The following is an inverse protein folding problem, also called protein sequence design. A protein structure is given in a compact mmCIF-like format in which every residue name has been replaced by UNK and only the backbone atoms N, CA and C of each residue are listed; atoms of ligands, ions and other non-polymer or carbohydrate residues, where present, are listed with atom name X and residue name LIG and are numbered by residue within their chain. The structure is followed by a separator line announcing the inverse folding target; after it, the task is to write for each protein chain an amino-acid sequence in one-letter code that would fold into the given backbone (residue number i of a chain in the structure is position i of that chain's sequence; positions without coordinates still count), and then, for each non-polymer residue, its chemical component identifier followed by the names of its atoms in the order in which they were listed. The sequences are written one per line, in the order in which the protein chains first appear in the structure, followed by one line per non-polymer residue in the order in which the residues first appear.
data_IF_352422474513
#
_entry.id   IF_352422474513
#
_cell.length_a   1.000
_cell.length_b   1.000
_cell.length_c   1.000
_cell.angle_alpha   90.00
_cell.angle_beta   90.00
_cell.angle_gamma   90.00
#
_symmetry.space_group_name_H-M   'P 1'
#
loop_
_entity.id
_entity.type
_entity.pdbx_description
1 polymer ?
#
# COMPACT_ATOMS: atom_id res chain seq x y z
N UNK A 1 -37.10 13.92 -51.45
CA UNK A 1 -36.12 12.73 -51.60
C UNK A 1 -34.86 13.06 -51.22
N UNK A 2 -33.97 12.29 -50.83
CA UNK A 2 -34.16 11.08 -49.87
C UNK A 2 -33.24 10.53 -48.93
N UNK A 3 -33.65 10.81 -47.78
CA UNK A 3 -33.20 10.22 -46.54
C UNK A 3 -32.55 8.52 -46.85
N UNK A 4 -31.05 8.47 -46.65
CA UNK A 4 -30.46 7.08 -46.26
C UNK A 4 -30.20 7.34 -45.01
N UNK A 5 -30.86 6.61 -44.48
CA UNK A 5 -30.00 6.16 -43.05
C UNK A 5 -29.35 4.47 -43.12
N UNK A 6 -28.40 5.08 -42.46
CA UNK A 6 -26.67 4.05 -42.73
C UNK A 6 -27.57 2.93 -40.97
N UNK A 7 -28.34 1.78 -41.16
CA UNK A 7 -28.39 1.24 -39.82
C UNK A 7 -27.08 0.56 -39.84
N UNK A 8 -26.65 0.61 -38.30
CA UNK A 8 -25.22 -0.08 -37.74
C UNK A 8 -25.45 -1.33 -36.87
N UNK A 9 -26.62 -2.14 -36.63
CA UNK A 9 -26.92 -2.51 -35.94
C UNK A 9 -26.78 -4.02 -36.90
N UNK A 10 -25.14 -4.73 -37.40
CA UNK A 10 -25.36 -6.43 -37.01
C UNK A 10 -24.07 -6.73 -36.89
N UNK A 11 -23.17 -7.74 -36.39
CA UNK A 11 -22.19 -8.22 -36.34
C UNK A 11 -22.11 -9.58 -36.64
N UNK A 12 -21.69 -9.96 -37.56
CA UNK A 12 -21.96 -11.36 -38.40
C UNK A 12 -20.26 -12.01 -38.06
N UNK A 13 -20.20 -13.08 -37.60
CA UNK A 13 -18.62 -13.62 -37.12
C UNK A 13 -18.98 -13.76 -38.85
N UNK A 14 -17.49 -14.11 -39.51
CA UNK A 14 -17.15 -14.86 -40.38
C UNK A 14 -16.07 -15.37 -40.11
N UNK A 15 -15.78 -16.73 -40.80
CA UNK A 15 -14.36 -17.52 -40.30
C UNK A 15 -13.38 -17.09 -41.38
N UNK A 16 -12.28 -16.22 -40.68
CA UNK A 16 -11.32 -15.91 -41.40
C UNK A 16 -10.21 -16.45 -41.99
N UNK A 17 -9.82 -17.66 -41.66
CA UNK A 17 -9.02 -19.15 -41.87
C UNK A 17 -9.22 -20.07 -41.34
N UNK A 18 -8.99 -21.44 -42.19
CA UNK A 18 -8.99 -23.08 -41.50
C UNK A 18 -7.89 -23.03 -41.84
N UNK A 19 -6.62 -23.99 -41.45
CA UNK A 19 -5.69 -24.55 -41.50
C UNK A 19 -4.84 -25.96 -40.95
N UNK A 20 -4.23 -26.45 -41.46
CA UNK A 20 -3.54 -27.64 -40.86
C UNK A 20 -2.51 -27.08 -40.59
N UNK A 21 -1.78 -27.46 -39.44
CA UNK A 21 -0.62 -27.12 -38.80
C UNK A 21 0.54 -28.15 -39.45
N UNK A 22 1.35 -28.24 -40.39
CA UNK A 22 2.11 -28.83 -40.73
C UNK A 22 3.78 -28.76 -40.22
N UNK A 23 4.05 -29.86 -39.31
CA UNK A 23 5.21 -29.63 -38.50
C UNK A 23 6.56 -30.20 -39.51
N UNK A 24 7.24 -29.12 -39.73
CA UNK A 24 8.27 -29.74 -40.22
C UNK A 24 9.43 -29.81 -39.51
N UNK A 25 9.79 -31.65 -39.63
CA UNK A 25 11.06 -31.66 -38.70
C UNK A 25 12.35 -31.09 -39.53
N UNK A 26 12.65 -29.82 -38.64
CA UNK A 26 14.35 -29.56 -38.65
C UNK A 26 14.94 -29.75 -37.43
N UNK A 27 15.97 -29.93 -37.68
CA UNK A 27 17.08 -30.32 -36.49
C UNK A 27 17.92 -29.17 -35.99
N UNK A 28 17.51 -28.24 -35.16
CA UNK A 28 17.81 -26.57 -34.14
C UNK A 28 17.36 -26.83 -32.31
N UNK A 29 18.54 -26.42 -32.12
CA UNK A 29 18.66 -26.31 -30.70
C UNK A 29 17.15 -25.55 -30.24
N UNK A 30 16.64 -26.33 -29.43
CA UNK A 30 15.12 -26.09 -28.45
C UNK A 30 15.41 -24.92 -27.68
N UNK A 31 15.10 -23.84 -27.66
CA UNK A 31 15.52 -22.34 -26.99
C UNK A 31 14.99 -23.16 -25.64
N UNK A 32 15.05 -23.18 -24.29
CA UNK A 32 14.23 -23.48 -22.74
C UNK A 32 13.20 -23.08 -22.81
N UNK A 33 12.37 -23.52 -22.30
CA UNK A 33 10.95 -22.84 -22.19
C UNK A 33 11.30 -22.62 -20.73
N UNK A 34 11.35 -20.87 -21.01
CA UNK A 34 11.53 -20.19 -19.60
C UNK A 34 9.84 -20.32 -18.93
N UNK A 35 9.72 -20.66 -18.06
CA UNK A 35 8.59 -20.20 -16.81
C UNK A 35 8.38 -19.04 -17.13
N UNK A 36 6.81 -18.76 -18.11
CA UNK A 36 6.39 -17.78 -18.37
C UNK A 36 6.42 -16.67 -17.56
N UNK A 37 7.71 -15.63 -18.08
CA UNK A 37 7.94 -14.47 -18.37
C UNK A 37 6.17 -13.37 -18.66
N UNK A 38 5.65 -12.89 -17.57
CA UNK A 38 4.43 -12.10 -17.93
C UNK A 38 4.88 -11.93 -19.76
N UNK A 39 3.62 -12.42 -20.54
CA UNK A 39 3.26 -11.52 -21.48
C UNK A 39 3.91 -10.53 -21.43
N UNK A 40 5.27 -10.58 -22.46
CA UNK A 40 5.94 -8.85 -23.40
C UNK A 40 4.52 -8.81 -23.75
N UNK A 41 3.54 -7.30 -23.73
CA UNK A 41 2.61 -6.94 -24.13
C UNK A 41 2.87 -7.05 -25.67
N UNK A 42 1.66 -7.91 -26.11
CA UNK A 42 1.66 -8.34 -27.81
C UNK A 42 1.37 -6.39 -28.07
N UNK A 43 1.56 -5.65 -29.10
CA UNK A 43 1.75 -4.55 -29.62
C UNK A 43 0.28 -3.92 -30.28
N UNK A 44 -0.93 -4.64 -29.60
CA UNK A 44 -1.78 -4.44 -29.51
C UNK A 44 -2.43 -4.11 -28.14
N UNK A 45 -2.79 -2.68 -27.61
CA UNK A 45 -3.20 -1.88 -26.96
C UNK A 45 -2.32 -0.91 -26.34
N UNK A 46 -1.59 0.11 -26.72
CA UNK A 46 -0.76 0.61 -26.53
C UNK A 46 -2.53 2.11 -25.66
N UNK A 47 -2.25 2.05 -24.30
CA UNK A 47 -3.46 3.38 -24.00
C UNK A 47 -4.18 4.10 -24.72
N UNK A 48 -4.32 4.72 -25.07
CA UNK A 48 -4.78 6.12 -25.36
C UNK A 48 -3.86 6.83 -25.59
N UNK A 49 -3.58 7.40 -23.82
CA UNK A 49 -2.58 8.22 -23.39
C UNK A 49 -1.24 7.90 -24.08
N UNK A 50 -0.86 6.80 -24.19
CA UNK A 50 0.58 6.75 -24.52
C UNK A 50 1.10 6.80 -25.97
N UNK A 51 0.12 6.39 -26.34
CA UNK A 51 -0.02 6.70 -28.17
C UNK A 51 -0.40 8.51 -28.20
N UNK A 52 -0.83 8.94 -27.73
CA UNK A 52 -0.19 10.60 -27.61
C UNK A 52 0.87 11.03 -27.14
N UNK A 53 1.42 10.59 -26.27
CA UNK A 53 2.70 10.55 -25.85
C UNK A 53 3.64 10.60 -26.32
N UNK A 54 3.44 8.82 -27.36
CA UNK A 54 4.32 9.19 -28.28
C UNK A 54 4.14 9.82 -29.80
N UNK A 55 3.59 10.02 -29.93
CA UNK A 55 2.95 11.10 -31.50
C UNK A 55 3.25 12.54 -30.90
N UNK A 56 3.44 13.28 -29.80
CA UNK A 56 3.87 14.46 -29.24
C UNK A 56 5.55 14.67 -29.23
N UNK A 57 5.66 13.13 -29.10
CA UNK A 57 7.23 13.10 -28.94
C UNK A 57 7.66 13.17 -29.97
N UNK A 58 6.98 12.12 -31.44
CA UNK A 58 7.91 11.94 -32.57
C UNK A 58 7.67 13.81 -33.07
N UNK A 59 6.30 14.35 -32.89
CA UNK A 59 6.02 15.69 -33.94
C UNK A 59 6.78 16.73 -33.20
N UNK A 60 6.88 16.84 -31.87
CA UNK A 60 7.89 18.23 -31.36
C UNK A 60 9.09 18.06 -30.46
N UNK A 61 9.33 16.52 -30.86
CA UNK A 61 11.10 16.21 -29.97
C UNK A 61 10.98 16.60 -28.21
N UNK A 62 9.26 16.09 -27.99
CA UNK A 62 9.93 16.55 -26.39
C UNK A 62 10.54 15.29 -25.58
N UNK A 63 10.58 14.87 -24.66
CA UNK A 63 11.06 13.44 -23.81
C UNK A 63 10.04 13.38 -22.81
N UNK A 64 8.85 13.48 -23.19
CA UNK A 64 7.56 12.87 -22.28
C UNK A 64 7.60 11.10 -21.83
N UNK A 65 7.71 10.97 -20.79
CA UNK A 65 7.99 9.39 -20.25
C UNK A 65 6.92 9.61 -19.52
N UNK A 66 6.98 8.54 -18.87
CA UNK A 66 5.49 7.63 -17.71
C UNK A 66 4.74 9.08 -16.77
N UNK A 67 5.95 9.74 -16.73
CA UNK A 67 5.29 10.88 -15.26
C UNK A 67 4.73 11.90 -16.18
N UNK A 68 4.93 11.58 -17.30
CA UNK A 68 3.74 12.90 -17.70
C UNK A 68 2.70 12.27 -18.20
N UNK A 69 1.90 11.12 -18.26
CA UNK A 69 1.04 10.41 -18.35
C UNK A 69 -0.42 10.52 -17.76
N UNK A 70 0.18 10.46 -16.15
CA UNK A 70 -0.52 10.76 -14.73
C UNK A 70 -0.96 12.15 -15.03
N UNK A 71 -0.43 13.44 -15.22
CA UNK A 71 -0.34 14.90 -15.66
C UNK A 71 -1.54 14.82 -16.63
N UNK A 72 -1.88 14.08 -17.89
CA UNK A 72 -2.33 14.28 -19.42
C UNK A 72 -3.67 13.51 -18.82
N UNK A 73 -3.51 12.27 -18.16
CA UNK A 73 -4.45 11.25 -17.47
C UNK A 73 -5.54 12.50 -16.70
N UNK A 74 -5.07 12.99 -15.73
CA UNK A 74 -5.85 14.12 -14.77
C UNK A 74 -6.36 15.38 -15.46
N UNK A 75 -5.85 15.76 -16.98
CA UNK A 75 -6.17 16.40 -18.01
C UNK A 75 -7.42 16.41 -18.30
N UNK A 76 -7.22 15.21 -19.11
CA UNK A 76 -8.53 14.41 -19.60
C UNK A 76 -10.08 14.22 -18.85
N UNK A 77 -9.71 13.99 -17.87
CA UNK A 77 -10.44 13.55 -16.57
C UNK A 77 -11.31 14.71 -16.18
N UNK A 78 -10.70 15.94 -15.67
CA UNK A 78 -10.88 16.93 -15.76
C UNK A 78 -11.81 17.90 -16.29
N UNK A 79 -11.53 17.47 -17.75
CA UNK A 79 -12.18 17.65 -18.78
C UNK A 79 -13.66 17.02 -19.31
N UNK A 80 -13.59 15.85 -19.31
CA UNK A 80 -14.41 14.68 -19.05
C UNK A 80 -15.76 15.16 -18.27
N UNK A 81 -15.36 15.79 -16.77
CA UNK A 81 -15.87 15.73 -16.25
C UNK A 81 -17.11 17.36 -15.65
N UNK A 82 -16.56 18.07 -17.18
CA UNK A 82 -17.30 19.28 -17.06
C UNK A 82 -18.33 19.45 -17.84
N UNK A 83 -19.16 19.66 -17.66
CA UNK A 83 -20.76 20.33 -17.57
C UNK A 83 -21.03 21.19 -18.60
N UNK A 84 -20.30 22.04 -19.15
CA UNK A 84 -20.58 22.88 -19.55
C UNK A 84 -19.90 22.72 -21.15
N UNK A 85 -18.62 21.71 -20.80
CA UNK A 85 -18.02 21.44 -22.14
C UNK A 85 -18.85 20.32 -22.72
N UNK A 86 -19.50 19.21 -21.95
CA UNK A 86 -20.99 18.46 -22.46
C UNK A 86 -21.49 19.04 -23.01
N UNK A 87 -22.68 19.65 -22.44
CA UNK A 87 -23.33 20.73 -23.00
C UNK A 87 -23.22 21.59 -24.12
N UNK A 88 -22.38 22.23 -24.33
CA UNK A 88 -21.46 22.71 -25.56
C UNK A 88 -21.07 21.74 -26.43
N UNK A 89 -21.06 20.61 -26.30
CA UNK A 89 -20.58 19.52 -27.51
C UNK A 89 -22.11 18.78 -28.14
N UNK A 90 -23.26 18.79 -27.17
CA UNK A 90 -23.96 18.48 -27.37
C UNK A 90 -25.05 19.46 -28.28
N UNK A 91 -24.98 20.91 -28.34
CA UNK A 91 -26.06 21.47 -28.82
C UNK A 91 -24.76 22.40 -29.70
N UNK A 92 -23.69 23.04 -29.62
CA UNK A 92 -23.15 23.52 -30.88
C UNK A 92 -22.57 22.91 -31.38
N UNK A 93 -22.31 23.76 -32.93
CA UNK A 93 -21.01 23.56 -33.98
C UNK A 93 -19.83 23.04 -33.14
N UNK A 94 -18.77 22.75 -34.26
CA UNK A 94 -17.63 22.21 -34.16
C UNK A 94 -16.73 23.05 -33.58
N UNK A 95 -16.95 24.34 -34.38
CA UNK A 95 -15.99 25.69 -34.40
C UNK A 95 -16.64 26.23 -32.87
N UNK A 96 -17.36 26.53 -32.28
CA UNK A 96 -17.98 27.09 -30.73
C UNK A 96 -17.88 25.97 -30.18
N UNK A 97 -17.59 24.74 -29.77
CA UNK A 97 -17.06 23.64 -29.19
C UNK A 97 -15.55 23.84 -28.95
N UNK A 98 -15.07 24.18 -29.92
CA UNK A 98 -13.02 24.22 -29.93
C UNK A 98 -12.87 25.52 -28.94
N UNK A 99 -14.21 26.29 -29.32
CA UNK A 99 -13.52 27.52 -28.16
C UNK A 99 -14.03 27.50 -26.65
N UNK A 100 -14.83 26.83 -26.38
CA UNK A 100 -15.35 26.17 -25.15
C UNK A 100 -14.26 25.31 -24.77
N UNK A 101 -14.04 24.33 -25.19
CA UNK A 101 -12.75 23.20 -25.10
C UNK A 101 -11.04 24.12 -24.93
N UNK A 102 -10.79 25.26 -26.10
CA UNK A 102 -9.76 25.97 -25.44
C UNK A 102 -9.06 26.35 -24.58
N UNK A 103 -10.36 26.95 -23.80
CA UNK A 103 -10.69 27.98 -22.28
C UNK A 103 -10.68 27.13 -21.29
N UNK A 104 -11.45 25.91 -21.47
CA UNK A 104 -11.43 25.07 -20.31
C UNK A 104 -9.90 24.25 -20.08
N UNK A 105 -9.36 24.15 -21.42
CA UNK A 105 -7.98 23.26 -21.46
C UNK A 105 -6.96 24.24 -21.00
N UNK A 106 -7.07 25.77 -21.08
CA UNK A 106 -5.93 26.53 -20.44
C UNK A 106 -6.12 26.52 -19.01
N UNK A 107 -7.78 26.75 -17.99
CA UNK A 107 -7.91 26.70 -17.51
C UNK A 107 -7.57 25.43 -16.40
N UNK A 108 -7.91 24.63 -16.87
CA UNK A 108 -7.20 23.38 -16.46
C UNK A 108 -5.94 23.20 -16.13
N UNK A 109 -4.90 23.78 -16.99
CA UNK A 109 -3.93 23.42 -17.25
C UNK A 109 -3.61 24.92 -15.81
N UNK A 110 -3.85 25.67 -15.79
CA UNK A 110 -3.41 26.78 -14.86
C UNK A 110 -3.45 26.04 -13.59
N UNK A 111 -5.25 25.46 -12.84
CA UNK A 111 -5.24 24.99 -12.16
C UNK A 111 -4.21 24.04 -11.57
N UNK A 112 -3.77 23.19 -12.70
CA UNK A 112 -2.57 22.11 -12.30
C UNK A 112 -1.19 22.63 -11.87
N UNK A 113 -0.77 23.85 -12.64
CA UNK A 113 0.49 24.78 -12.12
C UNK A 113 0.08 25.17 -10.85
N UNK A 114 -1.04 25.91 -10.60
CA UNK A 114 -1.50 26.58 -9.20
C UNK A 114 -1.05 25.73 -8.27
N UNK A 115 -1.60 24.31 -8.27
CA UNK A 115 -1.71 23.15 -7.08
C UNK A 115 -0.44 23.20 -6.73
N UNK A 116 0.55 22.31 -7.87
CA UNK A 116 1.85 22.06 -7.80
C UNK A 116 2.50 23.15 -7.00
N UNK A 117 2.48 24.13 -7.61
CA UNK A 117 3.21 25.72 -6.84
C UNK A 117 2.98 25.53 -5.71
N UNK A 118 1.82 25.67 -5.15
CA UNK A 118 1.47 25.82 -3.95
C UNK A 118 2.13 24.68 -2.90
N UNK A 119 1.69 23.72 -3.34
CA UNK A 119 2.67 22.21 -2.15
C UNK A 119 4.06 22.57 -2.18
N UNK A 120 5.08 23.09 -3.88
CA UNK A 120 6.32 23.37 -3.81
C UNK A 120 6.73 24.59 -2.59
N UNK A 121 5.80 25.42 -2.81
CA UNK A 121 6.09 26.56 -1.91
C UNK A 121 5.73 25.95 -0.64
N UNK A 122 5.08 25.44 -0.25
CA UNK A 122 4.23 24.82 1.26
C UNK A 122 5.55 23.85 1.84
N UNK A 123 6.23 23.18 0.95
CA UNK A 123 7.31 22.50 1.71
C UNK A 123 8.66 23.59 1.71
N UNK A 124 9.15 24.65 0.83
CA UNK A 124 9.99 25.25 0.95
C UNK A 124 9.84 26.18 2.08
N UNK A 125 9.18 27.14 1.81
CA UNK A 125 8.59 28.58 3.05
C UNK A 125 8.27 27.64 4.31
N UNK A 126 7.59 27.08 4.58
CA UNK A 126 6.90 26.36 5.64
C UNK A 126 7.73 25.14 6.53
N UNK A 127 8.67 25.72 7.81
CA UNK A 127 9.95 24.90 7.69
C UNK A 127 9.38 23.53 8.87
N UNK A 128 7.96 24.02 9.29
CA UNK A 128 7.45 23.03 10.00
C UNK A 128 6.92 22.14 9.23
N UNK A 129 6.18 22.55 8.17
CA UNK A 129 5.52 21.26 7.43
C UNK A 129 6.75 20.49 6.04
N UNK A 130 8.08 21.39 6.10
CA UNK A 130 8.63 20.85 5.10
C UNK A 130 9.67 19.80 5.78
N UNK A 131 9.93 20.20 7.07
CA UNK A 131 10.44 19.12 8.07
C UNK A 131 9.68 17.80 8.33
N UNK A 132 8.45 18.17 8.48
CA UNK A 132 7.22 16.93 8.71
C UNK A 132 7.44 16.03 7.17
N UNK A 133 7.18 16.77 6.37
CA UNK A 133 7.27 15.71 5.01
C UNK A 133 8.97 15.18 4.75
N UNK A 134 10.09 15.69 5.23
CA UNK A 134 10.72 15.17 5.14
C UNK A 134 11.16 13.72 5.93
N UNK A 135 10.75 14.03 7.21
CA UNK A 135 10.46 12.84 8.15
C UNK A 135 9.57 11.62 7.25
N UNK A 136 8.58 12.05 7.07
CA UNK A 136 7.71 11.01 6.27
C UNK A 136 8.45 10.29 5.26
N UNK A 137 8.92 11.37 4.60
CA UNK A 137 10.06 10.35 2.97
C UNK A 137 10.75 9.80 3.67
N UNK A 138 11.80 9.94 4.40
CA UNK A 138 12.78 9.21 5.48
C UNK A 138 12.21 8.09 6.04
N UNK A 139 11.16 8.40 6.84
CA UNK A 139 10.77 6.98 7.44
C UNK A 139 9.98 6.12 6.37
N UNK A 140 9.36 6.59 5.32
CA UNK A 140 9.46 5.20 4.58
C UNK A 140 10.42 4.78 3.21
N UNK A 141 11.02 5.69 3.02
CA UNK A 141 12.57 5.02 2.34
C UNK A 141 12.59 4.07 3.52
N UNK A 142 13.65 4.22 4.94
CA UNK A 142 13.98 3.15 5.64
C UNK A 142 13.33 1.81 5.84
N UNK A 143 11.79 1.90 6.18
CA UNK A 143 11.02 1.15 6.07
C UNK A 143 10.98 0.29 4.60
N UNK A 144 11.33 0.67 3.34
CA UNK A 144 11.17 0.09 2.32
C UNK A 144 12.67 -0.73 2.07
N UNK A 145 13.83 -0.21 2.79
CA UNK A 145 15.28 -0.60 3.03
C UNK A 145 14.95 -1.35 3.90
N UNK A 146 14.46 -1.86 5.00
CA UNK A 146 14.67 -2.69 6.47
C UNK A 146 14.80 -4.10 5.48
N UNK A 147 16.27 -4.77 5.92
CA UNK A 147 16.58 -5.63 5.41
C UNK A 147 16.25 -6.73 6.48
N UNK A 148 15.37 -8.01 6.74
CA UNK A 148 15.31 -8.85 7.99
C UNK A 148 16.64 -9.27 8.47
N UNK A 149 17.86 -9.69 7.55
CA UNK A 149 19.07 -10.11 7.23
C UNK A 149 20.45 -9.03 8.50
N UNK A 150 19.69 -7.67 8.52
CA UNK A 150 20.64 -7.40 9.00
C UNK A 150 19.84 -6.77 10.39
N UNK A 151 18.45 -6.89 10.45
CA UNK A 151 18.05 -6.69 11.70
C UNK A 151 18.20 -8.20 12.73
N UNK A 152 18.35 -9.13 12.09
CA UNK A 152 18.41 -10.53 12.61
C UNK A 152 20.09 -10.48 13.07
N UNK A 153 21.17 -10.03 12.67
CA UNK A 153 22.20 -9.82 12.94
C UNK A 153 22.58 -8.93 14.33
N UNK A 154 21.72 -7.60 14.25
CA UNK A 154 21.31 -6.77 15.27
C UNK A 154 21.07 -7.27 16.66
N UNK A 155 20.00 -8.16 16.67
CA UNK A 155 19.39 -9.19 17.72
C UNK A 155 18.17 -8.49 18.27
N UNK A 156 17.77 -9.24 18.97
CA UNK A 156 16.52 -8.46 20.24
C UNK A 156 16.91 -7.04 20.73
N UNK A 157 15.87 -6.26 20.95
CA UNK A 157 16.10 -4.87 21.42
C UNK A 157 14.88 -4.58 21.77
N UNK A 158 14.92 -3.04 22.35
CA UNK A 158 13.97 -2.62 22.86
C UNK A 158 12.61 -2.10 21.47
N UNK A 159 13.46 -2.04 20.34
CA UNK A 159 12.71 -1.99 18.96
C UNK A 159 12.64 -3.08 18.18
N UNK A 160 13.26 -3.83 18.75
CA UNK A 160 13.62 -5.16 17.34
C UNK A 160 12.75 -6.44 18.39
N UNK A 161 12.11 -7.50 17.85
CA UNK A 161 11.50 -8.48 18.43
C UNK A 161 11.20 -9.51 17.63
N UNK A 162 12.01 -10.80 17.87
CA UNK A 162 11.77 -12.12 17.11
C UNK A 162 10.67 -13.11 17.55
N UNK A 163 10.08 -13.52 16.75
CA UNK A 163 8.91 -14.48 16.74
C UNK A 163 8.81 -15.69 15.82
N UNK A 164 9.06 -16.95 16.74
CA UNK A 164 9.72 -17.99 15.64
C UNK A 164 8.29 -18.60 14.52
N UNK A 165 6.69 -18.14 15.44
CA UNK A 165 5.62 -18.33 14.01
C UNK A 165 4.58 -16.68 14.94
N UNK A 166 3.35 -17.01 14.06
CA UNK A 166 2.23 -16.18 14.32
C UNK A 166 1.54 -17.28 14.97
N UNK A 167 1.09 -18.60 14.80
CA UNK A 167 0.19 -19.38 15.29
C UNK A 167 0.20 -21.00 15.54
N UNK A 168 1.64 -21.66 14.95
CA UNK A 168 1.87 -22.33 15.20
C UNK A 168 2.79 -22.72 16.49
N UNK A 169 2.46 -23.98 17.29
CA UNK A 169 2.89 -24.11 18.33
C UNK A 169 4.28 -25.17 17.78
N UNK A 170 5.55 -25.01 17.70
CA UNK A 170 6.32 -26.02 17.34
C UNK A 170 6.82 -26.68 18.23
N UNK A 171 7.18 -26.64 19.37
CA UNK A 171 6.78 -27.77 20.74
C UNK A 171 5.90 -28.93 20.59
N UNK A 172 4.51 -28.32 20.46
CA UNK A 172 3.58 -28.94 20.62
C UNK A 172 2.79 -30.15 19.19
N UNK A 173 3.67 -29.20 18.18
CA UNK A 173 3.36 -29.48 16.84
C UNK A 173 1.57 -29.09 16.15
N UNK A 174 1.13 -28.30 16.46
CA UNK A 174 -0.47 -27.89 16.88
C UNK A 174 -0.74 -26.42 16.64
N UNK A 175 -1.64 -26.16 15.79
CA UNK A 175 -1.90 -24.44 16.22
C UNK A 175 -2.62 -24.18 17.48
N UNK A 176 -2.10 -22.96 17.52
CA UNK A 176 -2.83 -22.34 18.36
C UNK A 176 -2.64 -21.09 18.61
N UNK A 177 -3.83 -20.82 17.85
CA UNK A 177 -3.97 -19.20 17.64
C UNK A 177 -4.80 -18.19 19.10
N UNK A 178 -4.67 -19.31 20.04
CA UNK A 178 -4.95 -18.27 21.09
C UNK A 178 -3.40 -18.15 22.18
N UNK A 179 -2.38 -19.00 22.49
CA UNK A 179 -1.42 -18.21 23.13
C UNK A 179 -0.05 -18.05 22.38
N UNK A 180 0.45 -18.25 21.08
CA UNK A 180 0.99 -17.98 20.02
C UNK A 180 1.04 -16.35 19.87
N UNK A 181 -0.36 -16.66 19.04
CA UNK A 181 -0.97 -15.31 18.52
C UNK A 181 -1.22 -14.23 19.53
N UNK A 182 -1.55 -14.26 20.78
CA UNK A 182 -1.34 -13.67 21.94
C UNK A 182 -0.22 -12.67 22.31
N UNK A 183 1.00 -13.73 21.72
CA UNK A 183 2.28 -13.69 22.59
C UNK A 183 2.49 -12.45 21.09
N UNK A 184 2.50 -12.47 19.67
CA UNK A 184 2.51 -11.40 18.47
C UNK A 184 1.82 -10.25 18.68
N UNK A 185 0.60 -10.21 18.83
CA UNK A 185 -0.26 -9.25 19.08
C UNK A 185 0.02 -8.56 20.77
N UNK A 186 0.61 -9.02 21.71
CA UNK A 186 1.26 -8.39 22.94
C UNK A 186 2.63 -7.66 22.10
N UNK A 187 3.42 -8.24 21.61
CA UNK A 187 4.51 -7.77 21.08
C UNK A 187 4.47 -6.19 20.02
N UNK A 188 3.01 -6.27 19.16
CA UNK A 188 2.59 -5.47 18.44
C UNK A 188 2.01 -3.92 19.02
N UNK A 189 1.49 -4.51 20.22
CA UNK A 189 0.63 -3.57 21.20
C UNK A 189 1.61 -2.63 22.12
N UNK A 190 3.05 -3.53 22.41
CA UNK A 190 3.87 -2.96 22.99
C UNK A 190 4.74 -2.10 22.50
N UNK A 191 5.27 -2.22 20.89
CA UNK A 191 5.44 -0.83 19.95
C UNK A 191 4.81 0.02 20.04
N UNK A 192 3.54 -0.37 19.47
CA UNK A 192 2.25 0.80 19.33
C UNK A 192 2.58 1.27 20.25
N UNK A 193 2.22 1.33 21.73
CA UNK A 193 2.53 2.06 22.71
C UNK A 193 3.68 2.91 22.74
N UNK A 194 4.89 2.61 22.65
CA UNK A 194 5.79 3.20 23.08
C UNK A 194 6.49 3.63 21.92
N UNK A 195 8.08 3.36 21.27
CA UNK A 195 8.34 3.77 20.25
C UNK A 195 8.56 3.52 18.49
N UNK A 196 7.28 2.70 18.54
CA UNK A 196 7.81 1.64 17.67
C UNK A 196 8.09 0.88 17.74
N UNK A 197 8.75 -0.36 16.75
CA UNK A 197 9.49 -0.92 16.07
C UNK A 197 9.60 -1.70 15.44
N UNK A 198 10.33 -3.07 15.12
CA UNK A 198 9.80 -4.04 14.07
C UNK A 198 9.72 -5.38 14.87
N UNK A 199 8.78 -6.70 14.62
CA UNK A 199 8.88 -7.60 14.41
C UNK A 199 8.99 -8.62 13.38
N UNK A 200 10.13 -9.45 13.74
CA UNK A 200 9.86 -10.40 12.78
C UNK A 200 9.70 -12.03 13.01
N UNK A 201 8.64 -12.16 12.40
CA UNK A 201 7.82 -13.67 12.38
C UNK A 201 8.92 -14.30 11.55
N UNK A 202 8.99 -15.64 11.82
CA UNK A 202 9.84 -16.57 10.89
C UNK A 202 10.66 -16.82 11.36
N UNK A 203 12.05 -16.35 12.77
CA UNK A 203 12.95 -16.53 13.24
C UNK A 203 12.86 -16.66 14.83
N UNK A 204 13.65 -17.67 15.50
CA UNK A 204 13.50 -18.08 16.71
C UNK A 204 14.02 -16.72 17.39
N UNK A 205 14.07 -17.45 18.59
CA UNK A 205 14.81 -16.41 19.44
C UNK A 205 16.36 -16.22 19.95
N UNK A 206 17.13 -17.85 18.94
CA UNK A 206 18.27 -17.44 18.84
C UNK A 206 18.86 -16.92 17.53
N UNK A 207 17.57 -16.28 16.73
CA UNK A 207 18.04 -15.61 15.31
C UNK A 207 18.03 -16.90 14.53
N UNK A 208 17.75 -18.22 14.39
CA UNK A 208 17.28 -19.57 13.61
C UNK A 208 16.38 -18.75 12.27
N UNK A 209 17.05 -19.24 11.32
CA UNK A 209 15.48 -18.68 10.46
C UNK A 209 14.96 -19.83 9.97
N UNK A 210 13.08 -20.06 11.06
CA UNK A 210 12.47 -20.97 10.63
C UNK A 210 11.28 -20.79 9.40
N UNK A 211 10.96 -19.16 9.44
CA UNK A 211 10.08 -19.38 7.95
C UNK A 211 9.08 -19.15 8.48
N UNK A 212 8.02 -18.15 7.78
CA UNK A 212 6.38 -17.95 8.09
C UNK A 212 5.68 -19.31 7.47
N UNK A 213 6.43 -20.03 6.33
CA UNK A 213 6.08 -21.52 6.45
C UNK A 213 5.50 -22.47 7.33
N UNK A 214 5.89 -22.43 8.56
CA UNK A 214 5.59 -23.00 9.87
C UNK A 214 4.60 -23.02 10.21
N UNK A 215 3.66 -22.03 10.54
CA UNK A 215 2.30 -21.39 10.39
C UNK A 215 1.18 -22.40 9.75
N UNK A 216 1.39 -23.28 8.53
CA UNK A 216 0.94 -24.20 7.43
C UNK A 216 -0.40 -23.25 6.58
N UNK A 217 0.05 -21.64 6.44
CA UNK A 217 -0.70 -21.21 5.40
C UNK A 217 -0.24 -21.25 4.08
N UNK A 218 -1.10 -21.19 3.26
CA UNK A 218 -1.00 -21.94 1.72
C UNK A 218 -0.12 -21.08 0.94
N UNK A 219 -0.22 -19.80 1.34
CA UNK A 219 0.77 -18.37 1.07
C UNK A 219 0.78 -17.23 1.58
N UNK A 220 2.07 -16.41 1.24
CA UNK A 220 2.50 -15.31 1.51
C UNK A 220 1.37 -14.47 2.10
N UNK A 221 0.68 -14.24 0.64
CA UNK A 221 -0.73 -13.27 0.87
C UNK A 221 -1.60 -13.75 1.44
N UNK A 222 -2.04 -15.21 2.40
CA UNK A 222 -2.26 -15.78 3.07
C UNK A 222 -2.58 -15.63 4.64
N UNK A 223 -1.19 -15.19 4.47
CA UNK A 223 -0.51 -14.80 5.84
C UNK A 223 -0.61 -13.75 6.35
N UNK A 224 -0.52 -13.03 5.30
CA UNK A 224 -0.52 -11.12 5.35
C UNK A 224 -1.87 -11.12 5.68
N UNK A 225 -2.65 -11.49 5.22
CA UNK A 225 -4.17 -11.37 5.00
C UNK A 225 -4.47 -11.73 6.91
N UNK A 226 -3.99 -12.89 7.33
CA UNK A 226 -4.26 -13.29 8.47
C UNK A 226 -3.15 -12.67 9.98
N UNK A 227 -2.35 -12.60 9.60
CA UNK A 227 -2.15 -10.98 10.86
C UNK A 227 -2.51 -9.92 10.24
N UNK A 228 -2.64 -9.50 9.29
CA UNK A 228 -3.93 -8.09 8.95
C UNK A 228 -4.95 -8.40 10.09
N UNK A 229 -5.92 -9.26 9.74
CA UNK A 229 -7.22 -9.86 10.77
C UNK A 229 -6.89 -10.28 12.06
N UNK A 230 -5.50 -10.95 12.56
CA UNK A 230 -5.84 -10.93 13.81
C UNK A 230 -5.51 -9.35 14.48
N UNK A 231 -4.51 -8.88 14.06
CA UNK A 231 -4.12 -7.49 14.63
C UNK A 231 -5.30 -6.55 14.63
N UNK A 232 -6.39 -6.66 14.00
CA UNK A 232 -7.43 -5.43 14.06
C UNK A 232 -8.33 -6.10 14.72
N UNK A 233 -8.37 -7.73 14.87
CA UNK A 233 -9.55 -7.89 15.77
C UNK A 233 -8.55 -8.12 17.18
N UNK A 234 -7.48 -7.96 17.56
CA UNK A 234 -6.87 -7.71 18.76
C UNK A 234 -6.46 -6.58 19.62
N UNK A 235 -6.00 -5.60 18.60
CA UNK A 235 -5.56 -4.39 18.89
C UNK A 235 -6.74 -3.03 18.21
N UNK A 236 -7.54 -3.50 17.54
CA UNK A 236 -8.94 -2.70 16.77
C UNK A 236 -8.12 -1.67 15.91
N UNK A 237 -9.23 -1.11 14.60
CA UNK A 237 -9.14 -1.05 12.83
C UNK A 237 -8.20 0.04 13.41
N UNK A 238 -8.16 1.10 14.12
CA UNK A 238 -6.70 2.74 14.41
C UNK A 238 -5.56 1.71 14.13
N UNK A 239 -5.39 0.95 15.16
CA UNK A 239 -3.99 0.97 15.42
C UNK A 239 -3.73 -0.60 14.61
N UNK A 240 -4.61 -1.30 13.97
CA UNK A 240 -3.84 -1.92 12.66
C UNK A 240 -3.64 -0.85 11.18
N UNK A 241 -3.93 -0.12 11.13
CA UNK A 241 -3.03 1.30 10.22
C UNK A 241 -1.36 1.76 10.92
N UNK A 242 -1.52 1.12 12.02
CA UNK A 242 -0.05 1.79 12.54
C UNK A 242 0.93 0.71 12.13
N UNK A 243 0.65 -0.39 11.30
CA UNK A 243 1.10 -1.75 11.46
C UNK A 243 1.64 -1.75 9.61
N UNK A 244 3.09 -2.20 9.22
CA UNK A 244 3.20 -2.17 7.99
C UNK A 244 4.09 -3.55 8.00
N UNK A 245 3.83 -4.84 7.65
CA UNK A 245 3.78 -6.28 7.63
C UNK A 245 4.30 -5.64 5.58
N UNK A 246 5.74 -7.38 6.03
CA UNK A 246 6.07 -7.07 4.53
C UNK A 246 7.02 -8.93 4.76
N UNK A 247 6.54 -9.73 3.40
CA UNK A 247 7.43 -10.84 3.63
C UNK A 247 8.94 -10.50 3.20
N UNK A 248 9.68 -11.15 3.52
CA UNK A 248 11.32 -11.21 2.46
C UNK A 248 11.93 -12.48 2.87
N UNK A 249 12.58 -13.16 1.66
CA UNK A 249 13.42 -14.10 1.66
C UNK A 249 14.46 -14.18 2.34
N UNK A 250 14.46 -15.03 3.35
CA UNK A 250 16.19 -15.29 4.16
C UNK A 250 16.40 -16.36 3.80
N UNK A 251 17.73 -16.56 3.60
CA UNK A 251 18.52 -18.35 3.57
C UNK A 251 17.28 -18.92 3.11
N UNK A 252 16.81 -18.43 2.08
CA UNK A 252 15.45 -19.82 1.48
C UNK A 252 14.07 -19.88 2.01
N UNK A 253 13.79 -19.17 2.91
CA UNK A 253 12.66 -19.06 3.83
C UNK A 253 12.48 -17.84 3.97
N UNK A 254 10.75 -17.58 3.74
CA UNK A 254 9.99 -16.43 4.17
C UNK A 254 10.03 -16.22 5.87
N UNK A 255 10.28 -14.59 5.94
CA UNK A 255 10.32 -14.10 7.12
C UNK A 255 9.10 -12.91 7.21
N UNK A 256 8.59 -12.76 7.44
CA UNK A 256 7.52 -11.64 7.78
C UNK A 256 8.19 -10.14 8.68
N UNK A 257 8.33 -9.44 7.79
CA UNK A 257 8.99 -8.27 8.85
C UNK A 257 7.89 -7.12 9.24
N UNK A 258 7.09 -6.84 10.11
CA UNK A 258 6.32 -6.18 10.85
C UNK A 258 6.64 -4.70 11.41
N UNK A 259 6.63 -3.68 10.33
CA UNK A 259 7.08 -2.57 10.78
C UNK A 259 5.77 -1.83 11.67
N UNK A 260 6.34 -1.38 12.83
CA UNK A 260 5.31 -0.71 13.92
C UNK A 260 5.66 0.86 14.39
N UNK A 261 4.70 1.53 13.63
CA UNK A 261 4.95 2.88 14.18
C UNK A 261 4.16 3.04 15.84
N UNK A 262 4.88 4.11 15.83
CA UNK A 262 3.88 4.57 17.47
C UNK A 262 2.42 5.12 17.01
N UNK A 263 1.88 4.70 17.80
CA UNK A 263 0.32 5.14 17.55
C UNK A 263 -0.10 6.64 18.16
N UNK A 264 -0.73 7.15 17.90
CA UNK A 264 -0.93 8.67 18.10
C UNK A 264 -2.06 8.54 19.39
N UNK A 265 -2.59 7.03 19.70
CA UNK A 265 -3.90 6.85 20.74
C UNK A 265 -3.34 5.47 21.46
N UNK A 266 -3.93 5.37 22.66
CA UNK A 266 -3.68 4.27 23.11
C UNK A 266 -4.15 2.97 22.58
N UNK A 267 -3.29 1.71 22.79
CA UNK A 267 -3.50 0.60 22.22
C UNK A 267 -4.02 -0.30 23.27
N UNK A 268 -4.60 -1.11 23.59
CA UNK A 268 -5.54 -1.96 24.45
C UNK A 268 -5.67 -3.39 23.48
N UNK A 269 -5.01 -4.75 24.60
CA UNK A 269 -4.84 -5.51 23.61
C UNK A 269 -6.51 -6.31 24.07
N UNK A 270 -7.12 -7.47 23.30
CA UNK A 270 -8.44 -8.15 23.77
C UNK A 270 -8.07 -9.03 22.65
N UNK A 271 -7.95 -10.24 23.36
CA UNK A 271 -7.61 -11.72 22.63
C UNK A 271 -8.20 -13.20 22.98
N UNK A 272 -9.37 -13.68 22.68
CA UNK A 272 -10.06 -14.35 23.72
C UNK A 272 -10.11 -15.09 24.71
N UNK A 273 -10.43 -13.94 25.07
CA UNK A 273 -10.32 -14.00 26.98
C UNK A 273 -9.32 -13.98 27.64
N UNK A 274 -8.00 -13.75 26.99
CA UNK A 274 -6.62 -13.63 27.57
C UNK A 274 -6.28 -12.50 28.35
N UNK A 275 -6.91 -11.51 27.95
CA UNK A 275 -6.71 -10.49 29.04
C UNK A 275 -7.28 -10.45 30.29
N UNK A 276 -6.20 -9.67 30.98
CA UNK A 276 -6.70 -9.61 32.60
C UNK A 276 -7.45 -8.91 32.67
N UNK A 277 -8.20 -7.42 32.28
CA UNK A 277 -8.51 -6.50 32.23
C UNK A 277 -9.69 -6.74 31.38
N UNK A 278 -10.91 -6.23 32.24
CA UNK A 278 -12.39 -6.56 30.99
C UNK A 278 -12.33 -5.40 29.82
N UNK A 279 -11.56 -4.38 29.73
CA UNK A 279 -11.22 -3.24 29.57
C UNK A 279 -10.12 -3.57 28.11
N UNK A 280 -9.48 -4.56 28.40
CA UNK A 280 -8.24 -5.14 27.96
C UNK A 280 -6.79 -4.77 28.05
N UNK A 281 -5.81 -5.14 28.01
CA UNK A 281 -4.13 -5.51 28.59
C UNK A 281 -3.32 -4.09 27.76
N UNK A 282 -2.86 -3.20 28.61
CA UNK A 282 -2.44 -2.43 28.14
C UNK A 282 -0.39 -2.59 28.25
N UNK A 283 -0.17 -2.83 27.28
CA UNK A 283 1.84 -4.06 27.14
C UNK A 283 2.35 -2.35 26.36
N UNK A 284 3.43 -2.03 27.31
CA UNK A 284 4.63 -1.54 27.33
C UNK A 284 5.85 -2.18 26.33
N UNK A 285 6.96 -1.52 25.86
CA UNK A 285 8.25 -2.34 26.14
C UNK A 285 9.25 -1.16 27.37
N UNK A 286 9.94 -2.92 27.69
CA UNK A 286 10.75 -1.63 29.02
C UNK A 286 11.70 -2.79 28.01
N UNK A 287 12.77 -1.93 27.88
CA UNK A 287 14.33 -2.79 27.06
C UNK A 287 13.94 -3.85 26.36
N UNK A 288 14.34 -5.17 26.28
CA UNK A 288 13.66 -5.79 25.17
C UNK A 288 12.72 -6.56 25.56
N UNK A 289 12.19 -6.36 27.15
CA UNK A 289 10.86 -7.02 27.51
C UNK A 289 9.43 -6.30 27.19
N UNK A 290 9.20 -6.92 27.09
CA UNK A 290 7.57 -6.41 26.98
C UNK A 290 6.73 -6.75 28.33
N UNK A 291 6.29 -5.90 29.09
CA UNK A 291 5.62 -5.60 30.30
C UNK A 291 4.16 -5.14 30.42
N UNK A 292 3.48 -5.75 30.72
CA UNK A 292 1.93 -5.32 30.97
C UNK A 292 1.81 -4.12 32.23
N UNK A 293 0.84 -3.34 31.60
CA UNK A 293 1.07 -2.26 32.66
C UNK A 293 -0.39 -2.67 33.86
N UNK A 294 -0.11 -2.29 34.80
CA UNK A 294 -1.42 -2.79 35.87
C UNK A 294 -2.77 -1.31 35.34
N UNK A 295 -3.81 -1.33 35.35
CA UNK A 295 -4.88 -0.26 35.14
C UNK A 295 -4.44 1.52 35.93
N UNK A 296 -3.89 1.36 37.01
CA UNK A 296 -3.53 3.07 36.96
C UNK A 296 -2.37 3.15 37.20
N UNK A 297 -1.22 2.27 36.69
CA UNK A 297 0.43 2.91 35.70
C UNK A 297 -0.19 2.93 34.61
N UNK A 298 -1.14 2.42 33.72
CA UNK A 298 -1.19 2.98 32.52
C UNK A 298 -2.20 4.04 32.22
N UNK A 299 -2.83 4.14 33.09
CA UNK A 299 -3.61 5.39 33.12
C UNK A 299 -2.53 6.21 33.14
N UNK A 300 -1.46 6.59 34.01
CA UNK A 300 -0.56 7.47 34.19
C UNK A 300 0.28 7.43 33.12
N UNK A 301 0.78 6.27 32.60
CA UNK A 301 1.05 6.22 31.14
C UNK A 301 0.76 6.74 30.24
N UNK A 302 -0.71 6.90 29.59
CA UNK A 302 -1.47 7.28 28.72
C UNK A 302 -1.55 8.76 29.08
N UNK A 303 -1.88 9.31 30.28
CA UNK A 303 -1.86 10.78 29.98
C UNK A 303 -0.41 11.23 29.56
N UNK A 304 0.04 10.91 30.17
CA UNK A 304 1.99 11.75 29.84
C UNK A 304 2.07 11.48 28.62
N UNK A 305 2.03 9.96 27.57
CA UNK A 305 2.28 9.55 26.24
C UNK A 305 1.78 9.89 25.36
N UNK A 306 0.21 9.98 25.41
CA UNK A 306 -1.16 10.27 24.60
C UNK A 306 -1.59 11.42 25.02
N UNK A 307 -1.48 12.92 24.73
CA UNK A 307 -1.86 14.08 24.99
C UNK A 307 -3.14 13.99 24.10
N UNK A 308 -3.86 14.55 25.03
CA UNK A 308 -5.79 14.30 24.63
C UNK A 308 -5.40 15.48 23.26
N UNK A 309 -5.92 15.39 21.93
CA UNK A 309 -5.80 15.89 20.98
C UNK A 309 -6.91 17.08 21.49
N UNK A 310 -6.15 18.42 22.01
CA UNK A 310 -7.03 19.18 22.74
C UNK A 310 -8.78 19.54 22.10
N UNK A 311 -9.21 19.20 22.25
CA UNK A 311 -10.85 19.38 21.81
C UNK A 311 -11.03 20.84 21.97
N UNK A 312 -11.02 21.63 20.88
CA UNK A 312 -11.03 22.97 20.17
C UNK A 312 -12.69 23.26 20.65
N UNK A 313 -13.13 23.97 21.54
CA UNK A 313 -14.08 24.59 22.02
C UNK A 313 -15.24 25.00 20.59
N UNK A 314 -16.67 24.08 20.01
CA UNK A 314 -17.04 24.55 18.99
C UNK A 314 -16.75 26.30 19.42
N UNK A 315 -16.58 26.53 17.89
CA UNK A 315 -16.92 28.30 17.69
C UNK A 315 -18.22 28.64 17.75
N UNK A 316 -18.53 29.09 18.65
CA UNK A 316 -20.32 29.61 18.34
C UNK A 316 -20.20 30.29 16.85
N UNK A 317 -20.94 29.77 15.92
CA UNK A 317 -21.67 30.70 14.80
C UNK A 317 -22.80 31.46 15.17
N UNK A 318 -22.05 32.93 15.18
CA UNK A 318 -23.49 33.98 15.25
C UNK A 318 -23.00 34.61 13.97
#
# INVERSE_FOLDING_TARGET
EVQQNIDMESYRIQETSRGRIALERKVGLLDPIGTKARHGTAPEELEPLSRIIAELNERFGLNLGPEHRVTLGQMMEKLDADAALDASARANTRENVRLTFDTKVEHVIQEIVEKNFDLYKRITDDRAFGEAIKNFLFDQYLRAHRQAEELIKRGESKTLEFKATLRWNLREDRRDDTVITHAVLRTIAAFLNTEGGDLLIGVADDGAIVGIEADRLESDDQFMRHLAQVARNGLGDRASTCIDPKTQIVQGKTVCVVSCQRSPEPVLLKWKGMEVDAGGDFFIRSGPGTVRLPPESASHYIRTRFPAASTSPPVPYA
#
